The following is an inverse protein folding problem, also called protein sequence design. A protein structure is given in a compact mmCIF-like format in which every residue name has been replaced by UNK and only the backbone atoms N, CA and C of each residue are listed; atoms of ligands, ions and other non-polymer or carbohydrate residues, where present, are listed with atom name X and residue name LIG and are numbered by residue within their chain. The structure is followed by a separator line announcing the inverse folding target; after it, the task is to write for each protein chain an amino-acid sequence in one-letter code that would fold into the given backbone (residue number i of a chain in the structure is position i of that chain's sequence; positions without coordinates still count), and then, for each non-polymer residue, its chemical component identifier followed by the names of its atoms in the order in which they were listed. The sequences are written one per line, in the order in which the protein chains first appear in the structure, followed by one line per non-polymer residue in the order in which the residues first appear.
data_IF_681285515555
#
_entry.id   IF_681285515555
#
_cell.length_a   1.000
_cell.length_b   1.000
_cell.length_c   1.000
_cell.angle_alpha   90.00
_cell.angle_beta   90.00
_cell.angle_gamma   90.00
#
_symmetry.space_group_name_H-M   'P 1'
#
loop_
_entity.id
_entity.type
_entity.pdbx_description
1 polymer ?
#
# COMPACT_ATOMS: atom_id res chain seq x y z
N UNK A 1 48.62 13.40 -44.54
CA UNK A 1 48.90 12.37 -43.57
C UNK A 1 47.86 12.03 -42.68
N UNK A 2 47.67 10.31 -42.42
CA UNK A 2 46.98 10.63 -41.10
C UNK A 2 47.58 10.30 -39.84
N UNK A 3 47.65 11.00 -39.28
CA UNK A 3 47.72 10.89 -37.93
C UNK A 3 47.36 9.97 -37.09
N UNK A 4 47.90 8.66 -36.83
CA UNK A 4 47.42 7.29 -35.94
C UNK A 4 47.59 7.85 -35.04
N UNK A 5 46.06 7.59 -34.15
CA UNK A 5 45.57 8.39 -32.37
C UNK A 5 46.33 6.89 -32.24
N UNK A 6 47.31 7.14 -31.28
CA UNK A 6 48.11 5.83 -30.22
C UNK A 6 46.64 5.37 -29.52
N UNK A 7 46.48 4.35 -29.42
CA UNK A 7 45.39 4.18 -28.43
C UNK A 7 46.22 3.17 -27.21
N UNK A 8 46.33 4.39 -26.20
CA UNK A 8 46.94 4.29 -25.16
C UNK A 8 45.93 2.87 -24.19
N UNK A 9 46.84 1.97 -23.81
CA UNK A 9 45.94 1.07 -22.97
C UNK A 9 46.04 1.62 -20.93
N UNK A 10 45.07 0.90 -20.73
CA UNK A 10 44.44 1.68 -19.70
C UNK A 10 45.91 0.90 -18.34
N UNK A 11 46.33 1.87 -17.86
CA UNK A 11 47.19 1.05 -16.70
C UNK A 11 46.74 0.03 -15.52
N UNK A 12 47.24 -0.79 -14.55
CA UNK A 12 46.91 -1.07 -13.45
C UNK A 12 46.27 -0.31 -12.43
N UNK A 13 47.07 0.76 -12.33
CA UNK A 13 47.07 1.71 -11.46
C UNK A 13 46.07 2.97 -11.61
N UNK A 14 44.96 2.81 -12.77
CA UNK A 14 43.86 3.08 -13.15
C UNK A 14 42.64 2.27 -12.48
N UNK A 15 42.86 1.31 -12.66
CA UNK A 15 41.99 0.03 -12.32
C UNK A 15 42.05 -0.25 -10.70
N UNK A 16 43.16 0.47 -10.49
CA UNK A 16 43.17 0.24 -8.60
C UNK A 16 42.44 1.51 -8.23
N UNK A 17 42.49 2.80 -8.94
CA UNK A 17 41.97 3.51 -8.14
C UNK A 17 40.19 3.68 -8.38
N UNK A 18 39.57 2.93 -9.62
CA UNK A 18 38.50 3.01 -9.84
C UNK A 18 37.95 1.85 -8.56
N UNK A 19 38.65 1.09 -8.60
CA UNK A 19 38.28 -0.21 -7.75
C UNK A 19 38.09 0.79 -6.32
N UNK A 20 38.92 1.31 -5.67
CA UNK A 20 38.87 2.15 -4.70
C UNK A 20 37.84 2.81 -4.65
N UNK A 21 37.33 3.76 -5.64
CA UNK A 21 36.41 4.72 -5.72
C UNK A 21 34.88 3.73 -5.62
N UNK A 22 35.06 2.86 -6.67
CA UNK A 22 33.88 2.33 -6.57
C UNK A 22 32.92 1.43 -5.17
N UNK A 23 34.15 0.76 -4.54
CA UNK A 23 33.99 0.41 -2.85
C UNK A 23 33.69 1.56 -2.19
N UNK A 24 34.33 2.61 -1.86
CA UNK A 24 33.58 3.72 -1.18
C UNK A 24 32.58 4.42 -1.83
N UNK A 25 32.23 4.60 -2.59
CA UNK A 25 30.99 4.94 -2.86
C UNK A 25 30.02 4.18 -2.77
N UNK A 26 30.14 2.63 -3.02
CA UNK A 26 29.36 1.48 -2.67
C UNK A 26 29.13 1.37 -1.44
N UNK A 27 29.64 1.93 -0.31
CA UNK A 27 29.56 1.72 1.11
C UNK A 27 29.12 2.80 1.68
N UNK A 28 28.28 3.79 0.63
CA UNK A 28 27.67 4.87 1.27
C UNK A 28 26.10 4.92 0.68
N UNK A 29 26.18 3.67 -0.12
CA UNK A 29 24.72 3.36 -0.45
C UNK A 29 24.01 2.96 0.67
N UNK A 30 23.06 3.63 1.85
CA UNK A 30 21.86 2.69 2.35
C UNK A 30 20.69 3.11 2.31
N UNK A 31 20.04 2.51 1.18
CA UNK A 31 18.36 3.24 0.97
C UNK A 31 17.21 3.55 2.06
N UNK A 32 17.61 3.95 2.98
CA UNK A 32 16.76 3.85 3.85
C UNK A 32 15.35 4.09 3.74
N UNK A 33 14.45 2.89 3.31
CA UNK A 33 13.04 2.88 2.86
C UNK A 33 12.16 2.56 3.99
N UNK A 34 12.48 1.99 5.05
CA UNK A 34 11.80 1.16 6.00
C UNK A 34 10.94 2.23 7.02
N UNK A 35 11.37 3.06 7.12
CA UNK A 35 10.57 4.61 8.03
C UNK A 35 9.19 5.23 7.44
N UNK A 36 9.63 5.18 6.17
CA UNK A 36 8.17 5.88 5.02
C UNK A 36 7.04 5.01 5.03
N UNK A 37 7.68 3.40 4.68
CA UNK A 37 6.74 2.44 4.57
C UNK A 37 5.62 2.12 5.41
N UNK A 38 6.12 2.32 6.82
CA UNK A 38 5.70 2.13 8.15
C UNK A 38 4.55 3.46 8.19
N UNK A 39 4.44 4.30 8.02
CA UNK A 39 3.79 6.09 8.34
C UNK A 39 3.13 5.84 6.83
N UNK A 40 3.46 4.69 5.89
CA UNK A 40 2.13 5.25 4.81
C UNK A 40 1.42 4.30 5.23
N UNK A 41 1.36 2.97 5.53
CA UNK A 41 1.22 1.60 6.06
C UNK A 41 0.12 2.38 7.40
N UNK A 42 0.41 2.72 7.97
CA UNK A 42 -1.29 3.46 9.40
C UNK A 42 -1.69 4.39 8.27
N UNK A 43 -1.10 5.54 7.76
CA UNK A 43 -2.09 6.62 7.34
C UNK A 43 -2.72 5.63 6.37
N UNK A 44 -2.61 4.92 5.84
CA UNK A 44 -3.73 4.32 4.95
C UNK A 44 -4.77 3.62 5.47
N UNK A 45 -4.37 2.87 7.05
CA UNK A 45 -5.49 2.22 7.74
C UNK A 45 -6.21 3.46 8.66
N UNK A 46 -5.89 4.22 8.41
CA UNK A 46 -6.90 5.18 9.18
C UNK A 46 -7.74 5.84 8.36
N UNK A 47 -6.66 6.08 6.92
CA UNK A 47 -8.25 6.31 5.84
C UNK A 47 -8.93 5.43 5.37
N UNK A 48 -8.71 4.03 5.07
CA UNK A 48 -9.74 2.72 5.13
C UNK A 48 -10.92 2.95 6.32
N UNK A 49 -10.54 2.60 7.78
CA UNK A 49 -11.38 3.07 8.55
C UNK A 49 -12.49 4.18 8.58
N UNK A 50 -11.89 5.16 8.38
CA UNK A 50 -12.75 6.19 8.08
C UNK A 50 -13.60 5.98 6.65
N UNK A 51 -13.29 5.39 5.87
CA UNK A 51 -14.12 5.31 4.51
C UNK A 51 -15.71 4.23 5.07
N UNK A 52 -15.11 3.22 6.32
CA UNK A 52 -15.82 2.25 6.71
C UNK A 52 -16.41 3.15 7.86
N UNK A 53 -16.36 3.33 8.35
CA UNK A 53 -17.12 4.36 9.02
C UNK A 53 -18.19 4.83 8.84
N UNK A 54 -17.88 5.61 7.25
CA UNK A 54 -19.09 6.45 6.46
C UNK A 54 -19.65 5.47 5.94
N UNK A 55 -19.58 4.53 5.78
CA UNK A 55 -20.22 3.34 4.81
C UNK A 55 -20.97 2.74 6.07
N UNK A 56 -21.00 2.51 7.13
CA UNK A 56 -21.42 1.93 8.31
C UNK A 56 -22.60 2.94 8.53
N UNK A 57 -22.12 3.90 9.12
CA UNK A 57 -23.30 5.35 9.25
C UNK A 57 -24.42 5.22 8.00
N UNK A 58 -24.03 5.06 6.60
CA UNK A 58 -25.35 4.97 5.70
C UNK A 58 -25.71 4.10 6.05
N UNK A 59 -25.23 2.91 6.40
CA UNK A 59 -25.88 1.62 5.81
C UNK A 59 -27.33 1.59 7.53
N UNK A 60 -26.46 2.17 8.62
CA UNK A 60 -27.28 2.57 9.93
C UNK A 60 -28.24 3.60 9.45
N UNK A 61 -27.97 4.52 8.62
CA UNK A 61 -29.13 5.54 8.70
C UNK A 61 -30.12 4.80 7.62
N UNK A 62 -30.01 3.83 6.86
CA UNK A 62 -31.19 3.08 6.13
C UNK A 62 -32.18 2.04 6.74
N UNK A 63 -31.09 1.80 7.54
CA UNK A 63 -31.67 0.28 8.03
C UNK A 63 -31.90 0.45 9.62
N UNK A 64 -31.20 1.69 10.27
CA UNK A 64 -31.78 2.20 11.65
C UNK A 64 -30.83 1.57 12.31
N UNK A 65 -29.41 0.15 12.00
CA UNK A 65 -28.98 -0.32 13.14
C UNK A 65 -27.53 -1.02 12.17
N UNK A 66 -26.36 -0.74 12.89
CA UNK A 66 -25.55 -1.20 11.95
C UNK A 66 -25.30 -2.68 11.81
N UNK A 67 -24.73 -3.61 11.11
CA UNK A 67 -24.67 -4.94 11.31
C UNK A 67 -23.99 -5.30 12.40
N UNK A 68 -24.56 -6.63 11.71
CA UNK A 68 -23.66 -7.89 13.58
C UNK A 68 -22.56 -8.12 13.30
N UNK A 69 -21.86 -8.72 13.98
CA UNK A 69 -20.35 -9.38 13.44
C UNK A 69 -20.99 -10.46 13.05
N UNK A 70 -21.33 -11.21 13.37
CA UNK A 70 -21.53 -12.36 12.47
C UNK A 70 -22.18 -12.06 10.85
N UNK A 71 -22.79 -11.24 10.84
CA UNK A 71 -23.44 -10.64 8.97
C UNK A 71 -21.62 -10.10 8.62
N UNK A 72 -20.63 -9.42 9.59
CA UNK A 72 -19.66 -9.26 8.98
C UNK A 72 -19.93 -7.62 8.02
N UNK A 73 -18.17 -7.00 7.77
CA UNK A 73 -18.15 -6.33 6.83
C UNK A 73 -19.08 -6.28 5.34
N UNK A 74 -18.92 -7.44 4.92
CA UNK A 74 -19.44 -8.11 3.69
C UNK A 74 -21.29 -7.20 3.56
N UNK A 75 -21.71 -7.44 4.65
CA UNK A 75 -22.69 -6.44 4.66
C UNK A 75 -22.92 -5.41 3.98
N UNK A 76 -21.97 -4.59 4.31
CA UNK A 76 -21.83 -3.16 3.36
C UNK A 76 -21.32 -3.08 1.69
N UNK A 77 -21.04 -4.40 1.66
CA UNK A 77 -20.91 -4.27 -0.17
C UNK A 77 -22.31 -5.71 -0.83
N UNK A 78 -22.92 -6.20 -0.16
CA UNK A 78 -24.01 -7.22 -0.44
C UNK A 78 -25.40 -7.15 0.72
N UNK A 79 -26.12 -7.20 0.04
CA UNK A 79 -27.14 -7.53 0.98
C UNK A 79 -27.68 -8.62 2.48
N UNK A 80 -27.15 -8.39 3.87
CA UNK A 80 -27.22 -9.28 4.48
C UNK A 80 -28.33 -10.67 4.60
N UNK A 81 -28.04 -11.53 4.58
CA UNK A 81 -28.74 -12.97 3.95
C UNK A 81 -28.97 -13.71 5.73
N UNK A 82 -28.70 -12.84 7.08
CA UNK A 82 -28.28 -13.53 8.16
C UNK A 82 -29.62 -12.25 9.33
N UNK A 83 -30.63 -12.81 9.91
CA UNK A 83 -30.87 -12.02 10.50
C UNK A 83 -30.44 -11.12 11.96
N UNK A 84 -30.21 -9.78 12.09
CA UNK A 84 -31.67 -9.06 11.46
C UNK A 84 -31.41 -8.24 9.65
N UNK A 85 -32.42 -8.52 9.37
CA UNK A 85 -32.24 -8.40 7.41
C UNK A 85 -32.53 -6.94 7.54
N UNK A 86 -31.93 -6.51 6.31
CA UNK A 86 -31.90 -5.28 6.09
C UNK A 86 -32.95 -4.60 5.23
N UNK A 87 -33.79 -4.30 6.04
CA UNK A 87 -35.21 -3.68 5.45
C UNK A 87 -34.76 -2.71 4.15
N UNK A 88 -34.46 -2.07 4.40
CA UNK A 88 -33.85 -0.72 3.19
C UNK A 88 -32.74 -0.53 2.49
N UNK A 89 -32.01 -1.59 2.33
CA UNK A 89 -30.85 -1.79 1.99
C UNK A 89 -30.33 -1.54 0.63
N UNK A 90 -29.55 -0.86 0.39
CA UNK A 90 -29.01 0.03 -1.16
C UNK A 90 -28.80 -1.20 -1.64
N UNK A 91 -29.20 -1.66 -2.89
CA UNK A 91 -28.66 -2.60 -3.78
C UNK A 91 -27.57 -2.90 -4.41
N UNK A 92 -27.18 -0.93 -4.68
CA UNK A 92 -25.91 -1.14 -4.89
C UNK A 92 -24.85 -1.24 -3.74
N UNK A 93 -25.15 -1.66 -2.30
CA UNK A 93 -24.25 -1.42 -1.49
C UNK A 93 -23.98 -0.02 -1.03
N UNK A 94 -22.98 -0.10 -0.10
CA UNK A 94 -22.40 1.01 1.11
C UNK A 94 -21.15 1.36 0.43
N UNK A 95 -20.30 0.41 0.27
CA UNK A 95 -18.91 0.29 -0.37
C UNK A 95 -18.75 -0.35 -1.56
N UNK A 96 -17.89 0.27 -2.73
CA UNK A 96 -17.68 -0.43 -3.67
C UNK A 96 -16.75 -1.92 -3.80
N UNK A 97 -16.04 -2.38 -2.53
CA UNK A 97 -15.23 -3.16 -1.96
C UNK A 97 -14.36 -3.15 -0.48
N UNK A 98 -14.45 -4.24 -0.21
CA UNK A 98 -13.62 -4.21 1.28
C UNK A 98 -12.26 -3.54 1.01
N UNK A 99 -11.91 -2.77 1.78
CA UNK A 99 -10.22 -3.01 1.89
C UNK A 99 -9.88 -3.92 2.49
N UNK A 100 -8.43 -4.20 2.33
CA UNK A 100 -7.71 -4.94 3.07
C UNK A 100 -6.89 -4.32 3.70
N UNK A 101 -6.73 -4.36 5.36
CA UNK A 101 -5.36 -3.56 5.89
C UNK A 101 -3.97 -3.49 5.02
N UNK A 102 -3.57 -2.47 5.55
CA UNK A 102 -2.03 -2.90 5.25
C UNK A 102 -0.76 -3.67 5.33
N UNK A 103 -1.63 -4.45 6.03
CA UNK A 103 -0.22 -6.38 6.52
C UNK A 103 -1.10 -7.37 6.06
N UNK A 104 -2.18 -6.95 5.19
CA UNK A 104 -2.83 -7.97 4.51
C UNK A 104 -4.31 -9.28 5.29
N UNK A 105 -4.61 -8.23 6.43
CA UNK A 105 -5.49 -9.15 6.96
C UNK A 105 -6.84 -7.90 6.49
N UNK A 106 -8.20 -8.77 6.93
CA UNK A 106 -9.66 -8.36 6.81
C UNK A 106 -9.72 -7.36 8.24
N UNK A 107 -10.87 -6.27 7.89
CA UNK A 107 -10.80 -5.36 8.92
C UNK A 107 -12.08 -5.75 9.85
#
# INVERSE_FOLDING_TARGET
MRATDKQRGFTLLEIMVVIVIIGVLASLVVPNLMGNKEKADKQKAVSDIVALENALDMYKLDNHHYPTTNQGLESLVEAPTLPPLAANYNKEGYIKRLPADPWGNDY
#
